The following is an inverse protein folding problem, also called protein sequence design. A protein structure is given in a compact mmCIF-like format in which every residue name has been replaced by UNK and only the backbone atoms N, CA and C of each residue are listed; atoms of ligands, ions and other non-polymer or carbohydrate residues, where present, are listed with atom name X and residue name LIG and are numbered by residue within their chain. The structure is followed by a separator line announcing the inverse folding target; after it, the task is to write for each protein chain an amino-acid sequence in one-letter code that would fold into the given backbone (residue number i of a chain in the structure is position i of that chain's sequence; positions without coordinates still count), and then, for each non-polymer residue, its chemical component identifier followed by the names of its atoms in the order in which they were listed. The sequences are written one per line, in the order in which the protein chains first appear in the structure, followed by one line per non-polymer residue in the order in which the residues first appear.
data_IF_758911617090
#
_entry.id   IF_758911617090
#
_cell.length_a   1.000
_cell.length_b   1.000
_cell.length_c   1.000
_cell.angle_alpha   90.00
_cell.angle_beta   90.00
_cell.angle_gamma   90.00
#
_symmetry.space_group_name_H-M   'P 1'
#
loop_
_entity.id
_entity.type
_entity.pdbx_description
1 polymer ?
#
# COMPACT_ATOMS: atom_id res chain seq x y z
N UNK A 1 4.44 -10.26 -8.45
CA UNK A 1 4.99 -10.06 -9.55
C UNK A 1 5.88 -8.54 -9.97
N UNK A 2 6.44 -8.39 -10.33
CA UNK A 2 7.47 -7.40 -10.36
C UNK A 2 7.00 -6.30 -11.24
N UNK A 3 6.28 -7.06 -12.65
CA UNK A 3 5.90 -5.63 -13.57
C UNK A 3 4.34 -5.65 -13.18
N UNK A 4 3.46 -6.14 -12.28
CA UNK A 4 2.75 -5.70 -12.30
C UNK A 4 1.63 -4.10 -12.04
N UNK A 5 1.56 -3.81 -12.50
CA UNK A 5 0.68 -2.49 -11.65
C UNK A 5 -0.44 -2.76 -10.70
N UNK A 6 -0.22 -1.60 -10.43
CA UNK A 6 -1.43 -1.67 -9.18
C UNK A 6 -2.83 -0.56 -9.50
N UNK A 7 -3.91 -1.63 -9.53
CA UNK A 7 -5.32 -0.84 -9.85
C UNK A 7 -5.60 -0.10 -8.21
N UNK A 8 -6.52 0.65 -8.97
CA UNK A 8 -7.21 1.55 -7.86
C UNK A 8 -8.18 0.98 -7.12
N UNK A 9 -8.20 -0.37 -7.15
CA UNK A 9 -9.26 -0.84 -6.13
C UNK A 9 -8.07 -1.45 -5.43
N UNK A 10 -6.90 -2.46 -6.27
CA UNK A 10 -5.64 -3.01 -5.28
C UNK A 10 -5.32 -2.22 -4.35
N UNK A 11 -4.73 -0.69 -4.15
CA UNK A 11 -4.62 0.98 -3.57
C UNK A 11 -5.67 0.53 -2.23
N UNK A 12 -6.92 0.72 -3.03
CA UNK A 12 -7.67 0.80 -1.61
C UNK A 12 -7.74 -0.51 -0.68
N UNK A 13 -7.94 -1.50 -1.44
CA UNK A 13 -7.56 -2.88 -0.28
C UNK A 13 -6.45 -2.94 0.83
N UNK A 14 -5.56 -2.76 -0.37
CA UNK A 14 -3.74 -2.52 0.72
C UNK A 14 -3.76 -1.57 1.98
N UNK A 15 -4.60 -0.31 1.62
CA UNK A 15 -4.75 0.76 1.96
C UNK A 15 -5.77 0.19 3.52
N UNK A 16 -7.07 -0.32 3.36
CA UNK A 16 -8.56 -1.13 4.04
C UNK A 16 -7.05 -2.16 4.92
N UNK A 17 -6.26 -3.03 4.69
CA UNK A 17 -5.57 -3.95 5.14
C UNK A 17 -5.08 -3.65 6.18
N UNK A 18 -3.90 -2.36 5.57
CA UNK A 18 -2.74 -1.84 6.46
C UNK A 18 -3.37 -0.82 7.72
N UNK A 19 -4.95 -0.48 7.52
CA UNK A 19 -5.58 0.22 8.42
C UNK A 19 -6.08 -0.51 9.28
N UNK A 20 -6.55 -1.94 9.17
CA UNK A 20 -6.91 -2.82 10.38
C UNK A 20 -6.03 -3.86 10.71
N UNK A 21 -4.66 -3.21 10.91
CA UNK A 21 -3.28 -3.92 11.53
C UNK A 21 -2.74 -5.22 10.96
N UNK A 22 -3.25 -5.53 9.70
CA UNK A 22 -2.11 -6.82 9.21
C UNK A 22 -0.78 -5.84 8.81
N UNK A 23 -0.09 -7.06 9.10
CA UNK A 23 1.51 -6.91 8.79
C UNK A 23 1.93 -6.83 7.45
N UNK A 24 2.78 -6.27 6.72
CA UNK A 24 3.36 -5.79 5.16
C UNK A 24 3.52 -7.42 4.55
N UNK A 25 4.04 -8.23 5.55
CA UNK A 25 4.63 -9.55 5.25
C UNK A 25 2.86 -10.50 5.02
N UNK A 26 2.11 -10.27 5.55
CA UNK A 26 0.90 -10.95 5.68
C UNK A 26 0.13 -9.89 4.21
N UNK A 27 0.08 -9.05 4.18
CA UNK A 27 -0.50 -7.76 3.14
C UNK A 27 0.07 -8.59 1.61
N UNK A 28 1.50 -8.73 1.89
CA UNK A 28 2.38 -9.08 0.49
C UNK A 28 1.67 -10.44 0.06
N UNK A 29 1.61 -11.74 0.91
CA UNK A 29 1.09 -12.86 0.74
C UNK A 29 -0.29 -12.82 -0.07
N UNK A 30 -1.06 -11.65 0.77
CA UNK A 30 -2.57 -11.72 0.17
C UNK A 30 -2.62 -11.26 -1.45
N UNK A 31 -1.43 -10.63 -1.69
CA UNK A 31 -1.86 -9.69 -2.45
C UNK A 31 -0.68 -10.34 -3.84
N UNK A 32 0.01 -11.22 -3.44
CA UNK A 32 0.98 -12.29 -4.32
C UNK A 32 2.15 -11.32 -4.64
N UNK A 33 2.15 -10.68 -4.18
CA UNK A 33 3.63 -9.73 -4.13
C UNK A 33 4.72 -9.40 -3.21
N UNK A 34 5.98 -9.04 -3.43
CA UNK A 34 6.87 -8.71 -2.50
C UNK A 34 6.47 -8.18 -1.79
N UNK A 35 7.04 -8.13 0.16
CA UNK A 35 7.18 -7.60 1.26
C UNK A 35 7.54 -5.56 0.51
N UNK A 36 8.88 -5.57 0.00
CA UNK A 36 9.29 -4.12 -0.69
C UNK A 36 8.60 -3.77 -1.99
N UNK A 37 7.05 -4.43 -2.17
CA UNK A 37 6.39 -3.85 -3.10
C UNK A 37 5.56 -2.79 -2.55
N UNK A 38 4.94 -3.63 -1.42
CA UNK A 38 4.16 -3.54 -0.79
C UNK A 38 4.44 -1.93 -0.11
N UNK A 39 5.81 -2.41 0.71
CA UNK A 39 5.73 -0.99 1.50
C UNK A 39 6.73 0.05 0.56
N UNK A 40 7.08 -0.42 -0.65
CA UNK A 40 7.36 0.79 -1.02
C UNK A 40 5.62 1.52 -1.80
N UNK A 41 4.50 0.89 -2.17
CA UNK A 41 3.53 1.44 -2.52
C UNK A 41 2.68 2.45 -1.20
N UNK A 42 2.96 1.61 -0.06
CA UNK A 42 2.55 2.35 1.45
C UNK A 42 2.83 3.45 1.34
N UNK A 43 4.33 3.60 0.97
CA UNK A 43 5.31 4.94 1.15
C UNK A 43 4.65 6.32 0.35
N UNK A 44 4.22 5.76 -0.97
CA UNK A 44 3.80 6.85 -1.88
C UNK A 44 2.70 7.20 -1.70
N UNK A 45 1.81 6.26 -1.33
CA UNK A 45 0.57 6.60 -0.56
C UNK A 45 0.33 7.27 0.69
N UNK A 46 0.97 7.32 1.40
CA UNK A 46 1.42 7.92 2.80
C UNK A 46 1.78 9.25 2.47
N UNK A 47 2.64 9.47 1.52
CA UNK A 47 3.23 10.18 1.26
C UNK A 47 2.03 11.59 0.40
N UNK A 48 1.33 11.06 -0.36
CA UNK A 48 0.25 11.54 -0.53
C UNK A 48 -0.36 12.43 0.23
N UNK A 49 -0.94 11.48 1.56
CA UNK A 49 -1.73 11.74 2.61
C UNK A 49 -0.97 12.94 3.22
N UNK A 50 0.61 12.90 3.27
CA UNK A 50 1.12 13.80 4.38
C UNK A 50 0.99 15.43 3.73
N UNK A 51 0.94 15.00 1.92
CA UNK A 51 1.46 16.10 1.51
C UNK A 51 -0.10 16.98 1.19
N UNK A 52 -1.62 16.23 1.44
CA UNK A 52 -2.85 16.84 2.10
C UNK A 52 -2.53 17.52 3.36
N UNK A 53 -2.05 17.01 4.28
CA UNK A 53 -2.05 17.19 5.89
C UNK A 53 -1.57 18.58 5.78
N UNK A 54 -0.37 18.41 5.01
CA UNK A 54 0.28 19.86 5.39
C UNK A 54 0.22 20.96 4.91
N UNK A 55 -0.82 21.32 3.68
CA UNK A 55 -1.61 22.11 3.64
C UNK A 55 -2.57 22.82 4.15
N UNK A 56 -3.00 22.42 5.24
CA UNK A 56 -3.92 22.89 6.34
C UNK A 56 -3.24 24.11 6.96
#
# INVERSE_FOLDING_TARGET
NAGRSWSAEEEARLLQEYGAGLTTETIARRHGRSIGAIETRLSELGQRDQIQFSMR
#
